data_IF_145705275507
#
_entry.id   IF_145705275507
#
_cell.length_a   1.000
_cell.length_b   1.000
_cell.length_c   1.000
_cell.angle_alpha   90.00
_cell.angle_beta   90.00
_cell.angle_gamma   90.00
#
_symmetry.space_group_name_H-M   'P 1'
#
loop_
_entity.id
_entity.type
_entity.pdbx_description
1 polymer ?
#
# COMPACT_ATOMS: atom_id res chain seq x y z
N UNK A 1 -9.70 -32.85 5.42
CA UNK A 1 -9.00 -31.92 5.64
C UNK A 1 -7.40 -32.22 4.98
N UNK A 2 -7.13 -31.55 3.60
CA UNK A 2 -5.88 -31.41 3.01
C UNK A 2 -5.00 -30.59 2.98
N UNK A 3 -3.52 -31.59 2.44
CA UNK A 3 -2.44 -30.34 2.86
C UNK A 3 -2.70 -29.52 1.63
N UNK A 4 -2.88 -29.22 0.98
CA UNK A 4 -3.41 -28.54 0.20
C UNK A 4 -4.58 -27.27 0.29
N UNK A 5 -5.42 -27.66 1.34
CA UNK A 5 -6.35 -26.38 2.38
C UNK A 5 -4.97 -25.82 3.84
N UNK A 6 -3.98 -26.72 3.82
CA UNK A 6 -3.01 -26.30 5.13
C UNK A 6 -2.29 -25.35 4.29
N UNK A 7 -1.56 -25.52 3.05
CA UNK A 7 -1.09 -24.60 2.66
C UNK A 7 -1.34 -23.17 1.65
N UNK A 8 -3.18 -23.54 1.51
CA UNK A 8 -3.88 -22.32 1.40
C UNK A 8 -3.73 -21.55 1.97
N UNK A 9 -3.86 -21.51 3.78
CA UNK A 9 -3.88 -20.79 4.75
C UNK A 9 -2.79 -20.06 5.56
N UNK A 10 -1.58 -20.66 4.51
CA UNK A 10 -0.12 -19.87 5.07
C UNK A 10 0.49 -18.85 3.61
N UNK A 11 -0.22 -19.29 3.00
CA UNK A 11 0.65 -18.12 1.50
C UNK A 11 -0.55 -16.95 1.31
N UNK A 12 0.22 -15.51 1.24
CA UNK A 12 -0.32 -14.16 1.09
C UNK A 12 -1.90 -14.29 0.13
N UNK A 13 -2.50 -13.39 0.09
CA UNK A 13 -3.32 -13.09 -1.03
C UNK A 13 -2.51 -12.83 -2.55
N UNK A 14 -2.92 -13.96 -3.34
CA UNK A 14 -2.54 -13.28 -4.86
C UNK A 14 -3.46 -12.25 -5.08
N UNK A 15 -4.43 -11.88 -4.69
CA UNK A 15 -5.22 -10.96 -5.56
C UNK A 15 -6.03 -9.76 -4.44
N UNK A 16 -6.71 -8.71 -4.89
CA UNK A 16 -7.60 -8.05 -3.66
C UNK A 16 -8.91 -8.82 -3.65
N UNK A 17 -9.34 -9.02 -2.07
CA UNK A 17 -10.46 -9.93 -2.41
C UNK A 17 -11.88 -9.04 -2.55
N UNK A 18 -12.46 -9.76 -2.89
CA UNK A 18 -13.94 -8.90 -2.69
C UNK A 18 -14.85 -9.13 -1.57
N UNK A 19 -14.64 -7.74 -1.15
CA UNK A 19 -14.97 -8.05 0.43
C UNK A 19 -17.01 -7.66 0.66
N UNK A 20 -17.60 -7.95 1.35
CA UNK A 20 -18.91 -7.28 1.24
C UNK A 20 -19.48 -6.28 1.50
N UNK A 21 -18.48 -5.12 2.38
CA UNK A 21 -18.16 -3.66 1.76
C UNK A 21 -17.38 -3.00 0.54
N UNK A 22 -17.27 -4.07 -0.56
CA UNK A 22 -16.53 -3.18 -1.46
C UNK A 22 -17.78 -2.01 -2.21
N UNK A 23 -17.34 -1.20 -2.92
CA UNK A 23 -18.60 -0.62 -3.65
C UNK A 23 -18.57 -1.22 -5.18
N UNK A 24 -19.47 -1.20 -5.56
CA UNK A 24 -20.14 -1.93 -7.05
C UNK A 24 -20.51 -0.91 -8.09
N UNK A 25 -19.55 -0.74 -8.86
CA UNK A 25 -20.46 0.14 -9.96
C UNK A 25 -19.69 1.62 -10.00
N UNK A 26 -19.05 1.71 -9.07
CA UNK A 26 -18.45 3.69 -9.35
C UNK A 26 -17.37 3.43 -8.32
N UNK A 27 -16.53 4.15 -8.25
CA UNK A 27 -15.15 4.00 -7.45
C UNK A 27 -15.21 5.75 -7.06
N UNK A 28 -16.36 6.84 -7.15
CA UNK A 28 -16.65 7.65 -6.95
C UNK A 28 -18.09 7.82 -5.57
N UNK A 29 -18.33 6.86 -5.57
CA UNK A 29 -19.78 6.03 -4.69
C UNK A 29 -19.09 5.69 -3.71
N UNK A 30 -19.55 6.34 -2.39
CA UNK A 30 -20.07 5.01 -1.36
C UNK A 30 -20.27 5.00 -0.49
N UNK A 31 -21.14 3.71 -0.18
CA UNK A 31 -22.07 3.62 1.27
C UNK A 31 -21.08 4.06 2.28
N UNK A 32 -21.77 4.18 3.59
CA UNK A 32 -21.69 4.62 4.67
C UNK A 32 -20.31 3.69 5.65
N UNK A 33 -20.67 2.29 5.33
CA UNK A 33 -20.14 1.39 5.62
C UNK A 33 -18.48 1.42 5.30
N UNK A 34 -18.64 1.21 4.01
CA UNK A 34 -17.33 1.44 2.51
C UNK A 34 -16.57 2.41 3.17
N UNK A 35 -17.07 3.62 3.30
CA UNK A 35 -16.07 4.90 3.81
C UNK A 35 -15.33 5.16 4.55
N UNK A 36 -16.55 4.19 5.88
CA UNK A 36 -15.74 4.04 7.13
C UNK A 36 -14.58 3.07 7.19
N UNK A 37 -14.71 2.03 6.43
CA UNK A 37 -13.65 0.72 6.09
C UNK A 37 -12.31 1.71 5.52
N UNK A 38 -12.93 2.14 4.14
CA UNK A 38 -11.64 3.23 3.90
C UNK A 38 -11.11 4.17 4.86
N UNK A 39 -11.92 5.04 5.11
CA UNK A 39 -10.67 5.88 6.53
C UNK A 39 -10.00 5.51 7.58
N UNK A 40 -10.79 4.15 8.24
CA UNK A 40 -9.87 3.29 8.71
C UNK A 40 -8.52 3.16 8.41
N UNK A 41 -8.86 2.15 7.15
CA UNK A 41 -7.60 2.10 6.42
C UNK A 41 -6.30 3.02 6.40
N UNK A 42 -6.70 3.60 5.80
CA UNK A 42 -5.95 4.50 5.81
C UNK A 42 -5.33 5.38 7.04
N UNK A 43 -6.42 5.68 7.78
CA UNK A 43 -5.81 6.24 9.50
C UNK A 43 -4.55 5.24 9.70
N UNK A 44 -4.90 3.80 9.52
CA UNK A 44 -4.15 2.65 9.78
C UNK A 44 -2.66 2.94 9.23
N UNK A 45 -2.60 2.81 7.38
CA UNK A 45 -1.69 3.49 6.87
C UNK A 45 -1.30 4.67 7.43
N UNK A 46 -1.50 5.92 7.91
CA UNK A 46 -1.00 6.85 8.08
C UNK A 46 -0.22 6.42 9.60
N UNK A 47 -0.59 5.75 10.15
CA UNK A 47 -0.37 5.64 11.84
C UNK A 47 1.23 5.01 11.23
N UNK A 48 1.16 3.99 10.82
CA UNK A 48 2.14 2.72 10.64
C UNK A 48 3.17 3.71 9.56
N UNK A 49 2.87 4.27 9.16
CA UNK A 49 4.18 5.37 8.22
C UNK A 49 4.75 6.32 9.27
N UNK A 50 3.91 7.07 10.08
CA UNK A 50 4.32 8.21 11.27
C UNK A 50 5.29 7.02 12.27
N UNK A 51 4.97 5.80 12.69
CA UNK A 51 6.11 4.92 13.10
C UNK A 51 7.53 5.21 12.65
N UNK A 52 7.48 4.93 11.54
CA UNK A 52 8.44 4.20 10.59
C UNK A 52 9.51 5.81 10.82
N UNK A 53 8.08 6.69 10.78
CA UNK A 53 9.54 8.48 10.70
C UNK A 53 9.89 8.54 12.02
N UNK A 54 9.08 8.16 13.23
CA UNK A 54 9.57 8.75 14.61
C UNK A 54 10.55 7.36 15.18
N UNK A 55 10.72 6.10 14.67
CA UNK A 55 11.38 5.95 15.24
C UNK A 55 13.25 5.82 14.83
N UNK A 56 13.45 6.99 13.73
CA UNK A 56 14.29 7.39 13.10
C UNK A 56 15.27 6.55 12.85
N UNK A 57 14.93 5.23 12.15
CA UNK A 57 15.93 4.41 11.80
C UNK A 57 16.07 4.10 10.12
N UNK A 58 15.91 5.08 9.76
CA UNK A 58 15.72 5.15 7.68
C UNK A 58 14.30 5.90 7.32
N UNK A 59 13.86 5.89 6.13
CA UNK A 59 12.68 6.12 5.51
C UNK A 59 12.00 4.99 4.52
N UNK A 60 11.14 5.46 4.41
CA UNK A 60 10.46 4.47 3.35
C UNK A 60 11.18 4.88 1.98
N UNK A 61 11.05 3.67 0.85
CA UNK A 61 11.84 3.47 -0.18
C UNK A 61 11.37 4.37 -1.18
N UNK A 62 10.01 5.07 -1.27
CA UNK A 62 9.39 6.44 -1.72
C UNK A 62 9.92 7.40 -1.24
N UNK A 63 10.30 7.84 -0.32
CA UNK A 63 10.98 8.91 0.30
C UNK A 63 13.14 9.07 0.20
N UNK A 64 13.36 7.92 0.06
CA UNK A 64 14.88 7.59 -0.20
C UNK A 64 14.61 8.03 -1.44
N UNK A 65 13.89 7.80 -2.44
CA UNK A 65 14.01 8.38 -4.03
C UNK A 65 13.82 9.49 -4.11
N UNK A 66 12.63 10.14 -3.52
CA UNK A 66 12.30 11.72 -3.27
C UNK A 66 13.65 12.70 -2.85
N UNK A 67 14.48 12.08 -1.78
CA UNK A 67 15.49 12.68 -1.22
C UNK A 67 16.89 12.27 -2.25
N UNK A 68 17.09 11.61 -2.59
CA UNK A 68 18.06 11.25 -3.67
C UNK A 68 17.85 12.22 -4.71
N UNK A 69 16.90 12.22 -5.63
CA UNK A 69 16.07 12.99 -6.26
C UNK A 69 17.11 14.60 -5.82
N UNK A 70 16.00 15.27 -4.91
CA UNK A 70 16.32 16.12 -4.20
C UNK A 70 17.79 16.85 -4.27
N UNK A 71 19.15 15.53 -3.91
CA UNK A 71 20.46 15.70 -3.73
C UNK A 71 20.69 16.02 -4.90
N UNK A 72 20.46 14.68 -5.75
CA UNK A 72 20.64 15.30 -7.56
C UNK A 72 20.69 16.74 -8.44
N UNK A 73 19.44 17.12 -7.89
CA UNK A 73 18.50 18.05 -8.88
C UNK A 73 18.90 19.92 -7.96
N UNK A 74 19.01 19.87 -7.01
CA UNK A 74 19.15 20.94 -5.77
C UNK A 74 17.07 21.19 -5.45
N UNK A 75 16.50 20.32 -5.77
CA UNK A 75 14.76 20.66 -5.69
C UNK A 75 15.20 19.96 -4.02
N UNK A 76 13.85 20.73 -3.27
CA UNK A 76 13.45 20.40 -2.49
C UNK A 76 12.95 19.21 -1.90
N UNK A 77 12.60 18.56 -0.79
CA UNK A 77 12.01 17.09 -1.38
C UNK A 77 10.54 16.75 -1.62
N UNK A 78 9.92 18.21 -1.07
CA UNK A 78 8.61 18.20 -1.59
C UNK A 78 8.38 18.21 -2.51
N UNK A 79 8.83 19.04 -3.43
CA UNK A 79 8.98 18.82 -4.94
C UNK A 79 9.34 17.44 -5.36
N UNK A 80 10.30 17.41 -5.04
CA UNK A 80 10.89 15.67 -5.56
C UNK A 80 9.94 14.92 -5.62
N UNK A 81 8.96 14.25 -4.14
CA UNK A 81 8.14 14.20 -4.02
C UNK A 81 6.78 14.63 -4.63
N UNK A 82 6.77 15.10 -4.58
CA UNK A 82 5.31 15.85 -5.53
C UNK A 82 5.52 15.25 -6.81
N UNK A 83 7.08 15.66 -7.87
CA UNK A 83 7.24 15.15 -9.31
C UNK A 83 7.26 13.72 -9.02
N UNK A 84 8.06 12.65 -8.15
CA UNK A 84 7.86 11.29 -8.17
C UNK A 84 6.13 10.95 -8.10
N UNK A 85 5.09 11.55 -7.71
CA UNK A 85 3.59 11.22 -7.27
C UNK A 85 3.09 11.07 -9.07
N UNK A 86 3.42 12.37 -9.59
CA UNK A 86 2.97 12.88 -11.06
C UNK A 86 3.59 11.66 -12.27
N UNK A 87 4.92 11.51 -11.77
CA UNK A 87 5.64 10.17 -12.72
C UNK A 87 4.43 9.15 -12.72
N UNK A 88 4.27 8.63 -11.27
CA UNK A 88 3.59 7.26 -10.98
C UNK A 88 2.02 7.49 -11.90
N UNK A 89 1.72 8.61 -11.65
CA UNK A 89 0.52 8.92 -11.98
C UNK A 89 0.39 8.82 -13.58
N UNK A 90 1.55 9.05 -14.13
CA UNK A 90 1.46 8.71 -15.32
C UNK A 90 1.64 7.25 -16.15
N UNK A 91 2.39 6.94 -15.45
CA UNK A 91 2.63 4.86 -15.43
C UNK A 91 1.02 4.68 -15.34
N UNK A 92 0.02 5.03 -14.66
CA UNK A 92 -1.15 4.81 -14.70
C UNK A 92 -1.64 4.60 -15.87
N UNK A 93 -1.28 5.32 -17.29
CA UNK A 93 -1.94 5.74 -18.21
C UNK A 93 -2.13 4.41 -19.47
N UNK A 94 -0.75 3.26 -19.22
CA UNK A 94 -0.17 2.69 -20.03
C UNK A 94 -1.08 1.15 -19.02
N UNK A 95 -1.14 1.54 -17.81
CA UNK A 95 -1.80 0.68 -17.06
C UNK A 95 -3.67 -0.11 -17.22
N UNK A 96 -4.26 1.36 -17.52
CA UNK A 96 -5.22 1.79 -17.56
C UNK A 96 -6.18 1.72 -16.05
N UNK A 97 -4.99 2.20 -14.90
CA UNK A 97 -5.88 2.43 -13.81
C UNK A 97 -6.27 3.63 -13.39
N UNK A 98 -7.56 3.96 -12.79
CA UNK A 98 -8.38 4.87 -12.75
C UNK A 98 -8.23 5.70 -11.70
N UNK A 99 -8.51 6.82 -11.25
CA UNK A 99 -8.32 7.51 -10.23
C UNK A 99 -9.78 7.62 -9.97
N UNK A 100 -10.11 7.33 -7.86
CA UNK A 100 -11.25 7.15 -7.66
C UNK A 100 -11.41 8.11 -5.72
N UNK A 101 -12.27 8.21 -5.73
CA UNK A 101 -12.99 8.99 -4.21
C UNK A 101 -11.72 8.46 -2.97
N UNK A 102 -11.17 6.98 -2.87
CA UNK A 102 -9.83 6.29 -2.39
C UNK A 102 -8.51 6.76 -2.51
N UNK A 103 -9.00 7.37 -3.77
CA UNK A 103 -7.22 8.16 -4.62
C UNK A 103 -6.86 9.61 -3.71
N UNK A 104 -8.54 9.93 -3.98
CA UNK A 104 -7.86 11.78 -3.16
C UNK A 104 -7.92 11.22 -1.33
N UNK A 105 -8.98 10.93 -1.14
CA UNK A 105 -8.81 10.37 0.78
C UNK A 105 -7.59 9.55 0.79
N UNK A 106 -6.62 8.99 0.42
CA UNK A 106 -5.79 8.62 0.54
C UNK A 106 -4.67 9.96 0.91
N UNK A 107 -4.64 10.35 -0.38
CA UNK A 107 -3.46 11.81 -0.15
C UNK A 107 -3.99 12.54 1.04
N UNK A 108 -5.00 13.06 1.39
CA UNK A 108 -5.53 13.57 2.45
C UNK A 108 -5.38 13.19 3.87
N UNK A 109 -6.03 12.04 3.30
CA UNK A 109 -6.51 10.72 5.47
C UNK A 109 -4.78 9.88 6.03
N UNK A 110 -3.72 9.95 4.66
CA UNK A 110 -2.42 9.21 5.37
C UNK A 110 -1.70 10.61 5.88
N UNK A 111 -1.71 11.59 4.74
CA UNK A 111 -0.78 13.13 5.49
C UNK A 111 -1.19 13.57 6.43
N UNK A 112 -2.87 13.13 7.03
CA UNK A 112 -3.44 13.77 8.36
C UNK A 112 -2.95 12.91 9.34
N UNK A 113 -3.40 11.68 9.35
CA UNK A 113 -3.44 10.69 9.85
C UNK A 113 -1.71 10.46 10.25
N UNK A 114 -0.52 10.46 9.41
CA UNK A 114 0.41 10.73 9.89
C UNK A 114 1.13 11.68 10.61
N UNK A 115 0.66 13.20 10.02
CA UNK A 115 0.99 14.29 11.38
C UNK A 115 0.27 14.26 12.24
N UNK A 116 -0.72 13.84 12.88
CA UNK A 116 -1.52 13.44 14.11
C UNK A 116 -0.67 12.82 14.91
N UNK A 117 -0.53 11.57 13.99
CA UNK A 117 -0.03 10.68 14.68
C UNK A 117 1.34 10.79 15.45
N UNK A 118 2.46 11.21 14.40
CA UNK A 118 3.35 11.68 14.97
C UNK A 118 3.63 12.34 16.09
N UNK A 119 2.65 13.99 16.38
CA UNK A 119 2.55 14.63 17.60
C UNK A 119 1.85 13.45 18.99
N UNK A 120 1.45 12.54 18.06
CA UNK A 120 0.43 11.56 19.63
C UNK A 120 1.44 10.19 19.94
N UNK A 121 2.24 10.00 19.13
CA UNK A 121 3.55 9.09 19.53
C UNK A 121 4.77 9.02 20.29
N UNK A 122 4.60 8.46 21.13
CA UNK A 122 5.96 8.27 22.23
C UNK A 122 6.96 7.88 21.27
N UNK A 123 7.95 8.61 21.65
CA UNK A 123 9.57 8.92 21.18
C UNK A 123 10.34 7.22 21.59
N UNK A 124 10.34 6.61 20.63
CA UNK A 124 10.83 5.53 21.09
C UNK A 124 12.31 5.62 21.64
N UNK A 125 12.48 5.25 22.97
CA UNK A 125 14.09 5.40 23.86
C UNK A 125 15.02 3.77 23.34
N UNK A 126 15.83 4.63 22.60
CA UNK A 126 16.87 3.18 22.56
C UNK A 126 16.37 2.26 21.26
N UNK A 127 17.47 1.37 20.66
CA UNK A 127 17.68 0.84 19.39
C UNK A 127 16.17 -0.71 19.38
N UNK A 128 16.34 -0.82 20.17
CA UNK A 128 15.24 -2.05 20.93
C UNK A 128 13.76 -1.96 20.81
N UNK A 129 12.98 -0.56 20.87
CA UNK A 129 11.78 -0.05 20.93
C UNK A 129 11.23 0.67 19.61
N UNK A 130 12.72 1.05 18.73
CA UNK A 130 13.09 2.11 17.82
C UNK A 130 12.25 0.61 16.48
N UNK A 131 13.36 -0.31 16.82
CA UNK A 131 12.66 -1.50 16.30
C UNK A 131 11.79 -2.35 15.98
N UNK A 132 11.35 -2.52 17.18
CA UNK A 132 9.99 -2.85 17.42
C UNK A 132 8.51 -1.64 16.77
N UNK A 133 8.57 -0.87 16.70
CA UNK A 133 7.89 0.55 16.49
C UNK A 133 7.89 0.21 14.99
N UNK A 134 9.19 0.14 14.71
CA UNK A 134 9.43 0.06 12.67
C UNK A 134 8.56 -1.40 12.62
N UNK A 135 8.71 -2.69 13.03
CA UNK A 135 7.85 -3.65 12.73
C UNK A 135 6.34 -3.60 13.08
N UNK A 136 5.89 -2.88 13.88
CA UNK A 136 4.36 -2.42 13.99
C UNK A 136 3.97 -1.57 12.94
N UNK A 137 4.68 -0.72 12.25
CA UNK A 137 4.67 0.02 11.54
C UNK A 137 4.35 -0.17 10.35
N UNK A 138 5.03 -1.86 9.77
CA UNK A 138 5.20 -1.81 8.73
C UNK A 138 3.68 -3.31 8.48
N UNK A 139 3.45 -3.26 9.53
CA UNK A 139 2.06 -4.45 9.97
C UNK A 139 0.93 -3.51 9.80
N UNK A 140 0.86 -2.16 10.31
CA UNK A 140 -0.07 -1.44 10.35
C UNK A 140 -0.36 -1.03 8.84
N UNK A 141 0.55 -0.44 8.33
CA UNK A 141 0.64 0.05 6.79
C UNK A 141 -0.09 -1.34 5.86
N UNK A 142 0.50 -2.64 6.09
CA UNK A 142 0.48 -3.80 5.44
C UNK A 142 -1.57 -4.34 5.64
N UNK A 143 -2.14 -3.74 6.67
CA UNK A 143 -3.28 -4.14 6.89
C UNK A 143 -4.11 -3.31 6.60
N UNK A 144 -3.47 -1.91 6.92
CA UNK A 144 -4.54 -0.77 6.19
C UNK A 144 -4.85 -0.24 4.85
N UNK A 145 -3.59 -1.65 4.18
CA UNK A 145 -3.62 -1.31 2.56
C UNK A 145 -4.72 -2.59 2.30
N UNK A 146 -4.54 -3.35 2.98
CA UNK A 146 -5.71 -4.26 2.71
C UNK A 146 -7.51 -4.12 3.63
N UNK A 147 -7.30 -3.05 3.91
CA UNK A 147 -8.85 -2.17 4.29
C UNK A 147 -9.05 -1.66 3.03
N UNK A 148 -8.19 -0.78 3.43
CA UNK A 148 -9.08 0.24 2.08
C UNK A 148 -9.05 0.27 0.62
N UNK A 149 -7.58 -0.73 0.57
CA UNK A 149 -7.96 -1.34 -0.75
C UNK A 149 -8.96 -2.42 -1.77
N UNK A 150 -9.38 -3.07 -0.17
CA UNK A 150 -10.83 -4.47 -0.68
C UNK A 150 -12.17 -3.25 -1.28
N UNK A 151 -12.08 -1.88 -0.48
CA UNK A 151 -13.13 -1.11 -1.10
C UNK A 151 -13.16 -0.33 -2.00
N UNK A 152 -12.43 -0.93 -2.98
CA UNK A 152 -12.79 -0.76 -4.52
C UNK A 152 -12.75 0.92 -5.09
N UNK A 153 -12.67 1.89 -3.95
CA UNK A 153 -13.02 3.21 -4.49
C UNK A 153 -11.78 4.01 -4.95
N UNK A 154 -10.88 2.77 -5.48
CA UNK A 154 -9.56 3.93 -6.14
C UNK A 154 -8.43 3.28 -5.13
N UNK A 155 -6.88 2.88 -5.70
CA UNK A 155 -5.91 2.84 -5.02
C UNK A 155 -4.96 4.85 -4.98
N UNK A 156 -3.94 4.63 -4.36
CA UNK A 156 -3.31 5.51 -3.36
C UNK A 156 -2.03 5.27 -4.50
N UNK A 157 -1.28 6.40 -5.59
CA UNK A 157 -0.51 6.55 -6.73
C UNK A 157 0.09 5.59 -6.17
N UNK A 158 1.40 4.85 -5.24
CA UNK A 158 2.41 3.65 -5.09
C UNK A 158 1.33 2.34 -5.64
N UNK A 159 -0.18 2.46 -4.91
CA UNK A 159 -0.76 1.23 -4.67
C UNK A 159 -1.07 0.96 -6.20
N UNK A 160 -1.72 2.27 -6.66
CA UNK A 160 -2.43 1.73 -7.88
C UNK A 160 -1.05 1.55 -8.90
N UNK A 161 0.20 1.95 -8.88
CA UNK A 161 1.42 0.98 -9.64
C UNK A 161 1.11 -0.52 -9.67
N UNK A 162 0.94 -0.70 -8.17
CA UNK A 162 0.92 -2.14 -8.22
C UNK A 162 -0.34 -3.20 -8.33
N UNK A 163 -1.75 -2.24 -8.27
CA UNK A 163 -2.78 -2.84 -8.49
C UNK A 163 -2.83 -3.27 -10.05
N UNK A 164 -2.58 -1.72 -10.62
CA UNK A 164 -2.57 -1.71 -12.25
C UNK A 164 -1.40 -2.97 -13.02
N UNK A 165 -0.24 -3.17 -12.39
CA UNK A 165 0.62 -3.79 -12.68
C UNK A 165 -0.04 -5.56 -12.69
N UNK A 166 -0.54 -5.47 -11.33
CA UNK A 166 -1.24 -6.79 -11.57
C UNK A 166 -2.92 -7.46 -12.14
N UNK A 167 -3.37 -6.11 -12.34
CA UNK A 167 -4.47 -6.44 -13.54
C UNK A 167 -4.13 -6.98 -14.46
N UNK A 168 -3.10 -5.75 -15.37
CA UNK A 168 -2.28 -6.53 -16.46
C UNK A 168 -1.87 -7.89 -16.73
N UNK A 169 -0.84 -8.26 -15.63
CA UNK A 169 0.21 -9.48 -15.59
C UNK A 169 -0.34 -10.24 -15.07
N UNK A 170 -1.64 -10.59 -13.97
CA UNK A 170 -1.85 -11.62 -13.51
C UNK A 170 -0.90 -12.05 -12.12
N UNK A 171 0.11 -11.28 -11.97
CA UNK A 171 1.18 -11.66 -11.51
C UNK A 171 0.57 -11.22 -9.87
N UNK A 172 1.28 -12.30 -8.86
CA UNK A 172 0.29 -11.69 -7.38
C UNK A 172 1.20 -10.31 -7.17
N UNK A 173 -0.14 -9.80 -6.38
CA UNK A 173 0.25 -8.44 -5.53
C UNK A 173 1.49 -8.22 -4.33
N UNK A 174 1.91 -9.63 -3.76
CA UNK A 174 3.74 -9.49 -2.84
C UNK A 174 4.49 -9.61 -3.97
N UNK A 175 4.68 -10.02 -4.69
CA UNK A 175 6.05 -9.93 -5.55
C UNK A 175 6.03 -8.88 -6.22
N UNK A 176 5.12 -8.48 -6.68
CA UNK A 176 5.12 -6.65 -7.56
C UNK A 176 4.99 -6.09 -6.45
N UNK A 177 4.70 -5.57 -5.55
CA UNK A 177 5.01 -4.57 -4.11
C UNK A 177 6.35 -4.71 -3.90
N UNK A 178 6.99 -5.77 -3.83
CA UNK A 178 8.52 -6.42 -3.49
C UNK A 178 9.12 -5.46 -4.37
N UNK A 179 8.93 -6.05 -5.54
CA UNK A 179 9.95 -4.92 -6.93
C UNK A 179 9.68 -4.03 -6.89
N UNK A 180 8.85 -3.20 -6.88
CA UNK A 180 8.67 -1.89 -6.64
C UNK A 180 9.36 -0.90 -5.88
N UNK A 181 9.20 -1.57 -4.61
CA UNK A 181 9.74 -0.86 -3.13
C UNK A 181 11.96 -1.41 -3.67
N UNK A 182 12.02 -2.43 -4.15
CA UNK A 182 13.10 -2.48 -4.77
C UNK A 182 13.60 -1.57 -5.05
N UNK A 183 13.41 -1.54 -6.35
CA UNK A 183 13.88 -0.78 -7.51
C UNK A 183 13.44 1.08 -7.12
N UNK A 184 12.82 1.22 -6.67
CA UNK A 184 12.28 2.37 -5.72
C UNK A 184 14.11 2.52 -4.79
N UNK A 185 13.38 2.04 -4.03
CA UNK A 185 15.00 1.89 -3.05
C UNK A 185 16.11 2.08 -3.43
N UNK A 186 16.48 1.23 -4.58
CA UNK A 186 17.87 0.81 -5.17
C UNK A 186 18.27 2.60 -5.68
N UNK A 187 17.22 2.91 -6.56
CA UNK A 187 17.26 3.86 -7.96
C UNK A 187 17.54 5.35 -6.16
N UNK A 188 16.67 5.53 -5.75
CA UNK A 188 16.71 6.48 -4.62
C UNK A 188 18.46 6.36 -4.18
N UNK A 189 18.52 5.28 -3.39
CA UNK A 189 20.37 5.16 -2.73
C UNK A 189 20.97 5.49 -3.80
N UNK A 190 21.32 5.05 -4.95
CA UNK A 190 22.01 5.34 -5.92
C UNK A 190 22.40 6.85 -6.21
N UNK A 191 21.34 7.45 -5.91
CA UNK A 191 21.04 8.81 -6.10
C UNK A 191 21.60 9.72 -5.07
N UNK A 192 21.73 9.02 -3.80
CA UNK A 192 22.12 9.43 -2.70
C UNK A 192 21.30 10.20 -0.97
N UNK A 193 20.03 9.08 -1.79
CA UNK A 193 18.93 8.95 -0.67
C UNK A 193 19.84 8.22 0.71
N UNK A 194 19.32 8.31 1.55
CA UNK A 194 19.56 8.13 2.96
C UNK A 194 18.76 6.87 3.40
N UNK A 195 19.57 5.68 3.16
CA UNK A 195 18.88 3.91 3.52
C UNK A 195 19.56 3.69 5.23
N UNK A 196 18.69 3.43 5.60
CA UNK A 196 18.81 2.94 7.43
C UNK A 196 18.32 1.08 7.70
N UNK A 197 18.29 0.82 8.37
CA UNK A 197 18.01 -0.74 8.63
C UNK A 197 16.33 -0.48 8.78
N UNK A 198 15.66 0.30 8.80
CA UNK A 198 14.19 0.63 9.41
C UNK A 198 13.76 0.44 7.91
N UNK A 199 14.30 0.73 6.65
CA UNK A 199 14.07 1.35 4.95
C UNK A 199 14.28 -0.23 4.54
N UNK A 200 15.42 -0.97 4.98
CA UNK A 200 15.77 -2.25 4.42
C UNK A 200 14.47 -3.08 4.83
N UNK A 201 14.16 -2.88 6.15
CA UNK A 201 13.24 -4.08 6.41
C UNK A 201 11.91 -3.69 6.14
N UNK A 202 11.90 -2.14 5.65
CA UNK A 202 10.30 -1.97 4.88
C UNK A 202 10.53 -2.81 3.85
N UNK A 203 11.57 -2.12 2.96
CA UNK A 203 11.12 -2.83 1.22
C UNK A 203 11.01 -4.37 1.96
N UNK A 204 12.04 -5.20 2.12
CA UNK A 204 11.77 -6.45 2.28
C UNK A 204 10.00 -7.05 2.88
N UNK A 205 9.79 -6.23 4.05
CA UNK A 205 8.52 -6.59 4.19
C UNK A 205 6.93 -6.55 4.08
N UNK A 206 7.36 -5.41 3.63
CA UNK A 206 6.06 -4.34 2.86
C UNK A 206 5.27 -5.42 2.18
N UNK A 207 5.47 -6.02 0.92
CA UNK A 207 5.11 -7.13 -0.06
C UNK A 207 4.42 -8.11 0.79
N UNK A 208 4.96 -8.91 2.00
CA UNK A 208 4.26 -10.02 2.57
C UNK A 208 3.10 -8.96 3.39
N UNK A 209 3.57 -8.32 3.96
CA UNK A 209 2.68 -7.51 5.05
C UNK A 209 1.34 -6.91 4.31
N UNK A 210 0.92 -6.42 2.95
CA UNK A 210 0.15 -5.76 2.25
C UNK A 210 -0.27 -7.46 1.94
N UNK A 211 0.29 -8.25 1.37
CA UNK A 211 -0.86 -9.62 0.87
C UNK A 211 -1.23 -10.52 1.86
N UNK A 212 -0.56 -10.37 2.93
CA UNK A 212 -1.08 -10.95 4.52
C UNK A 212 -2.38 -10.31 4.72
N UNK A 213 -2.34 -8.57 4.72
CA UNK A 213 -3.73 -7.72 5.41
C UNK A 213 -4.56 -8.08 4.24
N UNK A 214 -4.34 -8.02 2.73
CA UNK A 214 -5.47 -8.28 2.03
C UNK A 214 -6.26 -9.68 2.46
N UNK A 215 -5.33 -10.51 3.10
CA UNK A 215 -6.03 -11.91 3.41
C UNK A 215 -7.00 -12.15 4.62
N UNK A 216 -5.89 -11.30 5.44
CA UNK A 216 -6.67 -11.19 7.09
C UNK A 216 -7.96 -10.36 6.81
N UNK A 217 -8.30 -8.78 6.10
CA UNK A 217 -9.26 -8.23 5.47
C UNK A 217 -10.28 -9.54 4.96
N UNK A 218 -10.18 -10.10 4.23
CA UNK A 218 -11.02 -10.81 2.71
C UNK A 218 -11.71 -11.97 4.23
N UNK A 219 -10.89 -12.42 4.68
CA UNK A 219 -11.30 -13.17 6.06
C UNK A 219 -12.15 -12.60 7.06
N UNK A 220 -11.82 -11.32 7.33
CA UNK A 220 -13.10 -11.03 8.35
C UNK A 220 -14.36 -10.51 7.71
N UNK A 221 -14.11 -9.88 6.34
CA UNK A 221 -14.93 -9.35 5.68
C UNK A 221 -16.16 -10.67 4.97
N UNK A 222 -15.89 -12.04 5.72
CA UNK A 222 -16.32 -13.03 4.56
C UNK A 222 -16.23 -13.33 3.08
N UNK A 223 -15.14 -12.56 2.70
CA UNK A 223 -15.03 -12.77 1.27
C UNK A 223 -15.47 -14.07 0.58
N UNK A 224 -16.06 -14.00 -0.31
CA UNK A 224 -16.56 -14.92 -1.31
C UNK A 224 -15.23 -15.16 -2.16
N UNK A 225 -14.86 -16.77 -1.75
CA UNK A 225 -13.25 -17.12 -2.93
C UNK A 225 -13.73 -17.23 -4.62
N UNK A 226 -13.11 -16.31 -5.06
CA UNK A 226 -13.49 -16.24 -6.75
C UNK A 226 -13.36 -18.08 -7.01
N UNK A 227 -12.92 -19.09 -6.33
CA UNK A 227 -13.21 -20.09 -7.12
C UNK A 227 -14.58 -20.67 -6.80
N UNK A 228 -15.65 -20.20 -6.67
CA UNK A 228 -16.70 -20.40 -6.78
C UNK A 228 -17.37 -19.62 -8.17
N UNK A 229 -16.50 -18.95 -8.91
CA UNK A 229 -17.20 -18.47 -10.39
C UNK A 229 -16.62 -18.99 -11.55
N UNK A 230 -17.70 -19.62 -12.33
CA UNK A 230 -17.26 -20.61 -13.08
C UNK A 230 -16.66 -19.90 -13.94
N UNK A 231 -15.60 -19.73 -14.63
CA UNK A 231 -14.41 -19.24 -15.66
C UNK A 231 -15.74 -19.20 -16.74
N UNK A 232 -16.60 -17.82 -16.82
CA UNK A 232 -17.07 -17.27 -17.83
C UNK A 232 -16.49 -16.28 -18.51
N UNK A 233 -15.21 -16.17 -18.77
CA UNK A 233 -14.67 -15.38 -20.21
C UNK A 233 -14.97 -14.05 -20.10
N UNK A 234 -15.28 -13.17 -19.01
CA UNK A 234 -15.91 -11.65 -19.62
C UNK A 234 -15.74 -11.12 -18.49
N UNK A 235 -15.11 -10.18 -18.86
CA UNK A 235 -15.33 -9.12 -17.42
C UNK A 235 -15.74 -8.14 -18.49
N UNK A 236 -17.01 -7.57 -17.85
CA UNK A 236 -18.06 -6.13 -18.74
C UNK A 236 -17.15 -5.06 -17.59
N UNK A 237 -16.63 -4.87 -16.73
CA UNK A 237 -16.33 -3.81 -16.55
C UNK A 237 -14.94 -2.87 -17.62
N UNK A 238 -14.61 -3.74 -18.69
CA UNK A 238 -13.58 -2.98 -19.64
C UNK A 238 -14.54 -2.70 -20.93
N UNK A 239 -15.78 -2.93 -21.04
CA UNK A 239 -16.92 -2.13 -22.20
C UNK A 239 -17.46 -1.55 -21.57
N UNK A 240 -17.45 -0.28 -20.82
CA UNK A 240 -17.85 0.99 -20.23
C UNK A 240 -17.01 2.02 -19.91
#
# INVERSE_FOLDING_TARGET
MTVRDWWRRIVPSRTIPITRWRSEGSRWRSGPATFVVLVVGLFMFGTGEAMLVDAALGNAPWTVLAQGISVRSGLEIGVATFMTSVVVLLLWIPLRERPGLGTIANAIVIATALQVMVWVLPKPDGLGFRLIQVAIGILLVGIGSGLYLTTNLGPGPRDGLMTGIHERTGIAVTPIRLSIEVVVLATGWLLGGTVGIGTLAFAALIGPCVGYGLKLVGWLAGARSVAEEPDNGLHPELEA
#
